data_IF_308810404421
#
_entry.id   IF_308810404421
#
_cell.length_a   1.000
_cell.length_b   1.000
_cell.length_c   1.000
_cell.angle_alpha   90.00
_cell.angle_beta   90.00
_cell.angle_gamma   90.00
#
_symmetry.space_group_name_H-M   'P 1'
#
loop_
_entity.id
_entity.type
_entity.pdbx_description
1 polymer ?
#
# COMPACT_ATOMS: atom_id res chain seq x y z
N UNK A 1 16.68 27.94 -23.46
CA UNK A 1 16.93 26.81 -23.03
C UNK A 1 15.71 26.11 -22.58
N UNK A 2 15.20 25.18 -23.38
CA UNK A 2 14.04 24.32 -23.14
C UNK A 2 13.89 23.01 -21.92
N UNK A 3 12.94 22.83 -21.18
CA UNK A 3 13.25 21.60 -20.58
C UNK A 3 13.59 20.13 -21.72
N UNK A 4 14.68 19.67 -21.40
CA UNK A 4 14.93 18.63 -22.32
C UNK A 4 14.37 16.88 -21.78
N UNK A 5 14.17 16.80 -20.71
CA UNK A 5 13.80 15.73 -19.85
C UNK A 5 12.56 16.24 -19.28
N UNK A 6 11.36 14.94 -19.14
CA UNK A 6 10.03 15.29 -18.36
C UNK A 6 10.23 13.95 -17.48
N UNK A 7 9.40 13.64 -16.09
CA UNK A 7 9.80 12.66 -15.00
C UNK A 7 8.08 13.24 -15.06
N UNK A 8 6.80 11.95 -14.88
CA UNK A 8 5.80 12.27 -14.69
C UNK A 8 5.44 11.01 -13.74
N UNK A 9 5.04 11.49 -12.33
CA UNK A 9 4.70 10.81 -11.47
C UNK A 9 3.55 10.26 -11.37
N UNK A 10 3.20 10.47 -12.14
CA UNK A 10 1.33 10.19 -12.15
C UNK A 10 0.80 9.83 -13.35
N UNK A 11 0.08 8.89 -13.48
CA UNK A 11 -0.79 8.01 -14.90
C UNK A 11 -1.78 9.36 -15.71
N UNK A 12 -1.31 10.41 -15.42
CA UNK A 12 -2.01 11.27 -16.32
C UNK A 12 -1.85 11.55 -17.90
N UNK A 13 -3.22 10.55 -18.87
CA UNK A 13 -3.15 10.24 -20.11
C UNK A 13 -2.83 11.64 -21.01
N UNK A 14 -3.70 12.81 -20.55
CA UNK A 14 -3.27 13.96 -21.13
C UNK A 14 -1.65 14.32 -21.53
N UNK A 15 -1.39 14.63 -20.39
CA UNK A 15 0.05 14.72 -20.35
C UNK A 15 1.47 14.35 -20.74
N UNK A 16 1.21 12.72 -20.90
CA UNK A 16 1.74 11.30 -21.34
C UNK A 16 1.66 11.85 -22.68
N UNK A 17 0.05 12.08 -23.38
CA UNK A 17 -0.21 11.58 -24.53
C UNK A 17 0.85 12.82 -25.54
N UNK A 18 1.01 14.51 -24.85
CA UNK A 18 1.31 15.36 -25.11
C UNK A 18 3.03 15.49 -25.41
N UNK A 19 3.42 14.58 -24.30
CA UNK A 19 4.55 14.31 -24.29
C UNK A 19 5.20 13.87 -25.25
N UNK A 20 4.64 12.53 -25.61
CA UNK A 20 4.69 11.45 -26.38
C UNK A 20 5.10 12.13 -28.13
N UNK A 21 4.85 13.30 -28.16
CA UNK A 21 4.74 14.12 -29.57
C UNK A 21 5.60 14.95 -29.49
N UNK A 22 6.23 15.21 -28.47
CA UNK A 22 7.26 16.29 -28.51
C UNK A 22 9.01 15.56 -29.07
N UNK A 23 9.50 15.87 -29.90
CA UNK A 23 10.40 14.90 -30.58
C UNK A 23 11.59 15.18 -29.67
N UNK A 24 11.79 16.73 -28.83
CA UNK A 24 13.17 16.67 -28.16
C UNK A 24 13.20 16.40 -26.64
N UNK A 25 11.90 15.82 -26.04
CA UNK A 25 11.45 15.87 -24.79
C UNK A 25 11.59 14.25 -24.18
N UNK A 26 12.46 13.71 -24.05
CA UNK A 26 13.13 12.38 -23.14
C UNK A 26 11.88 12.20 -21.81
N UNK A 27 11.24 11.16 -22.07
CA UNK A 27 10.36 11.64 -20.70
C UNK A 27 10.10 9.89 -19.74
N UNK A 28 10.57 10.24 -18.75
CA UNK A 28 10.27 8.94 -18.16
C UNK A 28 9.14 8.70 -17.13
N UNK A 29 7.93 8.21 -17.54
CA UNK A 29 6.73 7.75 -16.89
C UNK A 29 7.78 7.12 -15.35
N UNK A 30 6.92 7.52 -13.72
CA UNK A 30 7.76 7.11 -12.65
C UNK A 30 6.44 7.01 -11.59
N UNK A 31 5.62 6.02 -12.23
CA UNK A 31 4.29 5.77 -11.30
C UNK A 31 4.56 5.19 -10.17
N UNK A 32 3.92 5.24 -8.87
CA UNK A 32 3.49 4.62 -7.66
C UNK A 32 1.93 3.95 -7.43
N UNK A 33 1.25 3.45 -8.65
CA UNK A 33 -0.20 3.88 -8.59
C UNK A 33 -0.57 2.32 -8.93
N UNK A 34 -1.94 1.98 -8.66
CA UNK A 34 -2.38 0.35 -9.00
C UNK A 34 -3.44 0.18 -10.10
N UNK A 35 -3.23 -0.69 -11.07
CA UNK A 35 -4.25 -0.43 -12.04
C UNK A 35 -5.32 -1.72 -11.99
N UNK A 36 -5.51 -2.42 -10.61
CA UNK A 36 -6.34 -3.70 -10.55
C UNK A 36 -7.84 -3.41 -10.75
N UNK A 37 -8.07 -2.22 -10.06
CA UNK A 37 -9.47 -1.90 -10.55
C UNK A 37 -9.86 -2.90 -11.73
N UNK A 38 -11.61 -2.89 -12.10
CA UNK A 38 -11.70 -3.85 -12.72
C UNK A 38 -13.51 -3.42 -13.54
N UNK A 39 -13.65 -2.04 -13.52
CA UNK A 39 -14.98 -1.35 -14.17
C UNK A 39 -15.09 -1.51 -15.34
N UNK A 40 -15.91 -1.09 -16.29
CA UNK A 40 -15.72 -1.58 -17.62
C UNK A 40 -15.36 -0.13 -18.29
N UNK A 41 -15.46 1.30 -17.25
CA UNK A 41 -15.14 2.64 -17.58
C UNK A 41 -12.99 2.43 -17.17
N UNK A 42 -13.11 1.83 -15.97
CA UNK A 42 -12.11 1.95 -16.07
C UNK A 42 -10.58 0.56 -16.66
N UNK A 43 -11.55 -0.29 -17.53
CA UNK A 43 -10.73 -1.27 -18.57
C UNK A 43 -10.41 -0.25 -19.45
N UNK A 44 -11.32 0.30 -20.18
CA UNK A 44 -11.19 1.69 -21.07
C UNK A 44 -10.14 2.63 -21.43
N UNK A 45 -9.94 3.44 -20.08
CA UNK A 45 -8.99 3.89 -19.53
C UNK A 45 -7.71 3.30 -19.34
N UNK A 46 -8.03 2.33 -18.83
CA UNK A 46 -6.11 1.50 -18.94
C UNK A 46 -5.85 1.11 -20.20
N UNK A 47 -6.77 0.80 -21.09
CA UNK A 47 -6.42 0.49 -22.38
C UNK A 47 -5.71 1.55 -23.01
N UNK A 48 -6.39 2.54 -23.35
CA UNK A 48 -6.04 3.55 -23.87
C UNK A 48 -4.77 4.91 -22.90
N UNK A 49 -4.30 4.31 -21.68
CA UNK A 49 -3.13 4.68 -21.19
C UNK A 49 -1.93 3.71 -21.71
N UNK A 50 -2.44 2.50 -21.63
CA UNK A 50 -1.29 1.44 -22.33
C UNK A 50 -1.06 1.51 -23.71
N UNK A 51 -1.82 2.31 -24.50
CA UNK A 51 -1.65 2.38 -25.66
C UNK A 51 -0.65 3.77 -25.75
N UNK A 52 -0.96 4.66 -25.19
CA UNK A 52 0.61 5.85 -24.95
C UNK A 52 1.28 5.40 -24.48
N UNK A 53 1.26 4.54 -23.43
CA UNK A 53 2.69 4.40 -22.55
C UNK A 53 3.57 3.49 -23.69
N UNK A 54 2.58 2.74 -24.81
CA UNK A 54 3.61 1.96 -25.87
C UNK A 54 4.14 2.59 -26.65
N UNK A 55 3.91 3.78 -26.83
CA UNK A 55 4.74 4.99 -27.55
C UNK A 55 6.07 5.03 -28.00
N UNK A 56 6.53 4.71 -29.23
CA UNK A 56 8.10 4.51 -29.24
C UNK A 56 9.06 5.79 -28.13
N UNK A 57 8.29 6.66 -27.88
CA UNK A 57 9.00 8.15 -27.54
C UNK A 57 9.00 7.34 -26.00
N UNK A 58 8.40 6.43 -25.24
CA UNK A 58 8.83 5.90 -24.23
C UNK A 58 9.68 5.22 -24.19
N UNK A 59 10.69 4.68 -23.81
CA UNK A 59 11.62 3.92 -23.50
C UNK A 59 11.91 2.91 -21.97
N UNK A 60 10.87 3.09 -21.43
CA UNK A 60 11.00 3.10 -20.34
C UNK A 60 9.63 3.77 -19.36
N UNK A 61 9.35 2.58 -18.72
CA UNK A 61 7.75 3.03 -17.58
C UNK A 61 7.94 2.09 -16.40
N UNK A 62 8.24 3.29 -15.62
CA UNK A 62 8.50 2.71 -14.20
C UNK A 62 7.72 2.53 -13.38
N UNK A 63 7.39 2.00 -12.52
CA UNK A 63 5.94 0.99 -11.46
C UNK A 63 6.63 1.26 -9.85
N UNK A 64 6.45 1.68 -9.10
CA UNK A 64 6.21 1.21 -7.63
C UNK A 64 5.69 -0.49 -7.10
N UNK A 65 7.53 -1.18 -7.02
CA UNK A 65 6.91 -2.74 -6.38
C UNK A 65 6.58 -3.67 -7.56
N UNK A 66 7.23 -4.89 -7.68
CA UNK A 66 7.32 -5.96 -9.05
C UNK A 66 5.70 -5.72 -9.26
N UNK A 67 4.68 -6.08 -8.36
CA UNK A 67 3.58 -6.27 -9.02
C UNK A 67 2.56 -5.36 -8.99
N UNK A 68 2.43 -4.10 -8.67
CA UNK A 68 1.93 -2.97 -9.15
C UNK A 68 2.79 -2.84 -10.72
N UNK A 69 4.08 -2.86 -11.40
CA UNK A 69 4.40 -3.16 -12.17
C UNK A 69 3.79 -4.16 -12.96
N UNK A 70 3.88 -5.18 -12.54
CA UNK A 70 2.79 -6.46 -13.45
C UNK A 70 1.38 -5.99 -13.65
N UNK A 71 0.75 -4.76 -12.60
CA UNK A 71 -0.28 -4.33 -13.51
C UNK A 71 -0.87 -3.57 -14.76
N UNK A 72 0.37 -3.10 -14.84
CA UNK A 72 0.94 -2.07 -16.43
C UNK A 72 0.73 -3.36 -17.38
N UNK A 73 1.74 -4.12 -17.30
CA UNK A 73 1.92 -5.53 -17.69
C UNK A 73 0.10 -5.53 -18.40
N UNK A 74 -0.62 -6.31 -17.16
CA UNK A 74 -2.08 -6.86 -16.99
C UNK A 74 -2.77 -5.45 -17.93
N UNK A 75 -2.90 -4.43 -18.40
CA UNK A 75 -3.56 -3.10 -19.21
C UNK A 75 -3.09 -3.49 -20.53
N UNK A 76 -1.87 -3.73 -20.82
CA UNK A 76 -1.42 -4.36 -21.98
C UNK A 76 -0.09 -3.32 -22.34
N UNK A 77 0.75 -2.99 -21.26
CA UNK A 77 1.76 -2.12 -21.61
C UNK A 77 3.06 -3.44 -21.87
N UNK A 78 4.05 -3.09 -22.95
CA UNK A 78 4.66 -3.79 -23.55
C UNK A 78 5.57 -3.99 -22.68
N UNK A 79 6.05 -5.44 -21.73
CA UNK A 79 6.91 -6.03 -20.97
C UNK A 79 8.12 -5.59 -20.78
N UNK A 80 8.76 -5.18 -22.16
CA UNK A 80 10.30 -5.03 -22.14
C UNK A 80 10.47 -3.54 -21.91
N UNK A 81 9.28 -2.57 -21.45
CA UNK A 81 9.68 -1.03 -21.05
C UNK A 81 9.43 -1.21 -19.69
N UNK A 82 8.83 -2.23 -19.25
CA UNK A 82 8.27 -1.92 -17.50
C UNK A 82 9.76 -2.18 -16.58
N UNK A 83 9.71 -1.13 -16.11
CA UNK A 83 11.41 -1.41 -15.06
C UNK A 83 10.45 -1.26 -13.59
N UNK A 84 10.08 -2.27 -12.53
CA UNK A 84 10.08 -1.87 -11.23
C UNK A 84 10.51 -1.11 -10.89
N UNK A 85 10.40 -0.75 -9.64
CA UNK A 85 10.99 0.44 -9.06
C UNK A 85 10.87 0.31 -7.41
N UNK A 86 11.54 0.35 -6.42
CA UNK A 86 11.44 0.16 -4.88
C UNK A 86 12.51 1.22 -4.17
N UNK A 87 11.87 1.58 -3.48
CA UNK A 87 11.96 2.45 -1.87
C UNK A 87 13.65 1.83 -1.35
N UNK A 88 14.88 1.88 -1.42
CA UNK A 88 15.87 1.43 -0.23
C UNK A 88 15.34 1.09 0.51
N UNK A 89 15.33 -0.08 1.50
CA UNK A 89 14.54 -0.75 3.07
C UNK A 89 15.82 -0.38 3.89
N UNK A 90 14.92 0.57 4.88
CA UNK A 90 15.80 1.38 5.83
C UNK A 90 16.11 0.68 7.11
N UNK A 91 15.31 -0.54 7.05
CA UNK A 91 15.10 -1.55 8.15
C UNK A 91 14.82 -2.77 7.07
N UNK A 92 15.51 -3.84 7.67
CA UNK A 92 15.08 -5.27 7.53
C UNK A 92 14.84 -6.10 8.66
N UNK A 93 14.44 -7.71 8.31
CA UNK A 93 13.69 -8.59 9.36
C UNK A 93 14.84 -8.52 10.52
N UNK A 94 15.88 -8.14 10.32
CA UNK A 94 16.89 -8.35 11.33
C UNK A 94 17.45 -6.97 12.31
N UNK A 95 16.67 -6.02 11.60
CA UNK A 95 16.80 -5.06 12.72
C UNK A 95 16.05 -4.58 13.93
N UNK A 96 15.32 -5.72 14.70
CA UNK A 96 14.80 -5.69 15.92
C UNK A 96 15.08 -7.59 16.08
N UNK A 97 15.25 -7.54 17.64
CA UNK A 97 14.68 -9.02 17.79
C UNK A 97 13.32 -9.60 17.51
N UNK A 98 13.49 -11.10 17.19
CA UNK A 98 12.32 -11.55 17.15
C UNK A 98 11.02 -10.77 18.73
N UNK A 99 10.08 -10.73 18.37
CA UNK A 99 8.97 -10.45 19.34
C UNK A 99 8.49 -11.85 19.89
N UNK A 100 8.76 -11.78 21.65
CA UNK A 100 8.09 -12.55 22.44
C UNK A 100 6.86 -12.17 23.19
N UNK A 101 5.57 -12.83 23.04
CA UNK A 101 4.36 -12.28 23.81
C UNK A 101 4.26 -12.07 25.25
N UNK A 102 4.05 -11.03 25.92
CA UNK A 102 4.15 -11.02 27.05
C UNK A 102 3.46 -11.88 27.83
N UNK A 103 4.27 -12.53 28.40
CA UNK A 103 3.67 -13.90 29.25
C UNK A 103 2.92 -13.86 30.22
N UNK A 104 2.55 -12.43 30.81
CA UNK A 104 1.50 -12.28 31.88
C UNK A 104 0.44 -12.26 31.28
N UNK A 105 -0.79 -13.05 31.68
CA UNK A 105 -1.95 -12.89 30.95
C UNK A 105 -2.80 -11.62 30.67
N UNK A 106 -2.55 -10.82 32.14
CA UNK A 106 -3.10 -9.63 32.48
C UNK A 106 -2.82 -8.21 32.03
N UNK A 107 -1.63 -8.56 31.10
CA UNK A 107 -1.31 -7.46 30.46
C UNK A 107 -1.74 -7.40 28.91
N UNK A 108 -2.01 -6.25 28.59
CA UNK A 108 -3.21 -5.34 27.70
C UNK A 108 -2.60 -6.31 26.37
N UNK A 109 -3.18 -6.83 25.16
CA UNK A 109 -2.54 -7.15 24.20
C UNK A 109 -2.66 -5.63 22.89
N UNK A 110 -1.12 -5.42 23.26
CA UNK A 110 -1.26 -3.73 22.11
C UNK A 110 -1.01 -3.92 20.72
N UNK A 111 -2.22 -3.65 20.20
CA UNK A 111 -2.25 -3.80 18.59
C UNK A 111 -2.10 -2.45 18.11
N UNK A 112 -1.43 -2.03 16.61
CA UNK A 112 -1.04 -1.22 15.93
C UNK A 112 -1.75 -1.07 14.65
N UNK A 113 -2.63 -0.23 14.05
CA UNK A 113 -2.66 -0.17 12.41
C UNK A 113 -2.04 1.26 12.57
N UNK A 114 -1.27 1.03 11.09
CA UNK A 114 0.10 2.66 10.45
C UNK A 114 -0.65 2.46 8.95
N UNK A 115 -1.49 3.10 8.56
CA UNK A 115 -1.55 3.82 7.09
C UNK A 115 -2.55 4.76 7.25
N UNK A 116 -3.29 5.60 6.17
CA UNK A 116 -3.98 6.09 5.82
C UNK A 116 -5.52 5.52 6.40
N UNK A 117 -5.94 6.22 6.95
CA UNK A 117 -7.55 5.61 8.01
C UNK A 117 -8.60 6.13 6.96
N UNK A 118 -8.74 5.43 5.83
CA UNK A 118 -9.83 4.94 4.85
C UNK A 118 -10.71 3.89 5.11
N UNK A 119 -12.15 4.34 4.67
CA UNK A 119 -12.75 2.67 4.79
C UNK A 119 -11.75 1.51 4.33
N UNK A 120 -11.89 1.82 3.09
CA UNK A 120 -11.02 0.91 2.00
C UNK A 120 -9.91 -0.19 2.96
N UNK A 121 -9.36 0.32 4.21
CA UNK A 121 -8.01 -0.09 4.68
C UNK A 121 -8.53 -0.54 5.89
N UNK A 122 -9.78 -0.82 6.31
CA UNK A 122 -10.53 -1.33 7.25
C UNK A 122 -10.16 -0.97 8.81
N UNK A 123 -9.91 0.07 9.15
CA UNK A 123 -10.22 0.43 10.49
C UNK A 123 -11.00 0.71 11.26
N UNK A 124 -11.72 0.91 10.44
CA UNK A 124 -13.39 1.01 11.65
C UNK A 124 -13.82 -0.13 12.28
N UNK A 125 -13.38 -1.41 10.89
CA UNK A 125 -13.98 -3.27 11.57
C UNK A 125 -12.38 -3.35 12.59
N UNK A 126 -11.37 -2.69 12.57
CA UNK A 126 -10.75 -3.13 13.38
C UNK A 126 -11.01 -2.59 14.85
N UNK A 127 -11.68 -1.12 14.87
CA UNK A 127 -12.17 -0.70 15.94
C UNK A 127 -13.48 -1.87 16.90
N UNK A 128 -13.97 -1.83 15.69
CA UNK A 128 -15.64 -3.42 16.19
C UNK A 128 -14.82 -4.52 16.37
N UNK A 129 -13.37 -4.79 16.25
CA UNK A 129 -12.85 -5.94 16.26
C UNK A 129 -12.71 -5.83 17.76
N UNK A 130 -12.06 -4.67 18.23
CA UNK A 130 -11.80 -4.37 19.73
C UNK A 130 -12.58 -4.37 20.96
N UNK A 131 -13.80 -3.40 20.28
CA UNK A 131 -15.05 -3.44 21.18
C UNK A 131 -15.19 -4.87 21.44
N UNK A 132 -15.51 -5.65 20.73
CA UNK A 132 -15.90 -7.71 20.73
C UNK A 132 -15.12 -7.86 21.34
N UNK A 133 -13.62 -7.87 21.07
CA UNK A 133 -12.81 -8.47 22.49
C UNK A 133 -12.83 -8.14 23.60
N UNK A 134 -12.89 -6.85 24.03
CA UNK A 134 -12.64 -6.09 25.18
C UNK A 134 -14.35 -7.06 26.07
N UNK A 135 -15.61 -6.70 25.34
CA UNK A 135 -16.54 -7.37 25.89
C UNK A 135 -16.39 -8.78 26.42
N UNK A 136 -15.94 -9.47 25.60
CA UNK A 136 -15.27 -10.90 25.62
C UNK A 136 -14.09 -10.82 26.98
N UNK A 137 -13.56 -9.72 27.94
CA UNK A 137 -12.59 -9.81 28.37
C UNK A 137 -11.25 -10.25 27.89
N UNK A 138 -11.10 -10.17 26.81
CA UNK A 138 -9.57 -9.92 26.16
C UNK A 138 -8.52 -8.41 26.39
N UNK A 139 -8.83 -7.64 27.13
CA UNK A 139 -7.72 -6.35 27.75
C UNK A 139 -7.16 -6.48 25.90
N UNK A 140 -7.79 -5.46 24.76
CA UNK A 140 -6.87 -5.17 24.15
C UNK A 140 -7.04 -4.01 23.92
N UNK A 141 -5.83 -2.66 23.65
CA UNK A 141 -5.26 -1.98 22.80
C UNK A 141 -4.94 -1.37 21.49
N UNK A 142 -5.38 -0.80 21.25
CA UNK A 142 -5.28 0.00 19.94
C UNK A 142 -4.61 1.07 19.57
N UNK A 143 -3.45 1.29 19.10
CA UNK A 143 -2.89 2.45 18.41
C UNK A 143 -2.99 2.51 17.10
N UNK A 144 -3.81 3.74 16.56
CA UNK A 144 -3.72 4.34 15.51
C UNK A 144 -3.02 5.32 14.43
N UNK A 145 -1.77 4.81 13.49
CA UNK A 145 -1.32 5.75 13.33
C UNK A 145 -1.75 6.26 11.77
N UNK A 146 -1.89 7.71 11.52
CA UNK A 146 -2.47 8.11 10.34
C UNK A 146 -2.77 9.17 10.72
N UNK A 147 -2.88 10.35 9.83
CA UNK A 147 -4.06 11.15 9.69
C UNK A 147 -5.75 10.80 10.51
N UNK A 148 -5.79 11.11 11.49
CA UNK A 148 -7.24 11.02 12.18
C UNK A 148 -8.07 11.39 11.34
N UNK A 149 -9.29 10.73 11.35
CA UNK A 149 -10.50 11.10 10.29
C UNK A 149 -12.03 11.07 11.10
N UNK A 150 -12.91 12.06 10.84
CA UNK A 150 -13.80 12.11 12.02
C UNK A 150 -15.00 11.20 12.35
N UNK A 151 -14.78 10.75 11.18
CA UNK A 151 -15.59 9.35 11.19
C UNK A 151 -15.43 7.97 12.04
N UNK A 152 -13.93 8.08 11.94
CA UNK A 152 -13.44 7.00 12.53
C UNK A 152 -13.47 7.44 14.25
N UNK A 153 -12.78 8.67 14.73
CA UNK A 153 -13.12 8.97 15.93
C UNK A 153 -14.11 9.26 16.38
N UNK A 154 -15.41 9.57 15.77
CA UNK A 154 -17.20 9.48 16.10
C UNK A 154 -16.73 8.10 16.24
N UNK A 155 -16.89 6.68 15.81
CA UNK A 155 -16.75 5.41 16.29
C UNK A 155 -16.41 5.12 17.44
N UNK A 156 -15.17 5.26 17.89
CA UNK A 156 -14.47 5.41 18.99
C UNK A 156 -15.49 6.00 20.17
N UNK A 157 -15.72 6.96 20.10
CA UNK A 157 -16.14 7.69 21.19
C UNK A 157 -17.79 7.42 20.70
N UNK A 158 -18.33 6.85 20.22
CA UNK A 158 -19.96 6.11 20.29
C UNK A 158 -19.45 4.87 21.04
N UNK A 159 -18.83 4.08 20.27
CA UNK A 159 -18.38 2.67 21.57
C UNK A 159 -17.53 3.14 22.89
N UNK A 160 -17.41 4.22 23.27
CA UNK A 160 -16.95 4.44 24.32
C UNK A 160 -15.22 3.61 24.44
N UNK A 161 -14.83 3.85 23.35
CA UNK A 161 -13.60 3.18 23.60
C UNK A 161 -12.24 3.97 23.73
N UNK A 162 -12.66 5.29 24.21
CA UNK A 162 -11.68 6.59 24.76
C UNK A 162 -10.48 6.12 25.19
N UNK A 163 -10.74 4.81 26.35
CA UNK A 163 -9.42 4.23 27.36
C UNK A 163 -8.49 3.17 26.30
N UNK A 164 -8.90 2.77 25.17
CA UNK A 164 -8.75 1.39 24.55
C UNK A 164 -7.70 2.01 23.22
N UNK A 165 -8.45 2.74 22.54
CA UNK A 165 -7.61 3.26 21.52
C UNK A 165 -7.23 4.23 21.25
N UNK A 166 -6.07 4.56 20.90
CA UNK A 166 -5.26 5.81 21.14
C UNK A 166 -4.82 6.07 19.44
N UNK A 167 -5.58 7.43 18.86
CA UNK A 167 -4.87 7.87 17.61
C UNK A 167 -3.73 8.77 17.99
N UNK A 168 -2.49 7.81 17.30
CA UNK A 168 -0.78 8.89 17.11
C UNK A 168 -0.69 10.00 16.34
N UNK A 169 -1.52 9.83 15.31
CA UNK A 169 -1.08 11.30 14.09
C UNK A 169 -0.37 10.28 13.25
N UNK A 170 -0.05 11.26 12.24
CA UNK A 170 0.95 11.51 11.02
C UNK A 170 2.48 11.62 11.95
N UNK A 171 3.19 9.74 11.42
CA UNK A 171 4.32 9.87 12.25
C UNK A 171 5.51 9.75 11.31
N UNK A 172 6.37 10.29 11.81
CA UNK A 172 7.50 10.07 10.79
C UNK A 172 8.30 9.08 10.14
N UNK A 173 8.63 8.92 8.91
CA UNK A 173 8.87 7.70 8.66
C UNK A 173 10.13 6.85 9.05
N UNK A 174 11.07 7.27 10.01
CA UNK A 174 12.19 6.63 10.83
C UNK A 174 11.68 6.25 12.10
N UNK A 175 10.21 6.62 12.62
CA UNK A 175 9.41 6.56 14.12
C UNK A 175 8.33 5.01 13.68
N UNK A 176 7.84 5.08 12.55
CA UNK A 176 7.19 4.42 12.52
C UNK A 176 7.52 2.63 12.64
N UNK A 177 8.90 2.37 11.85
CA UNK A 177 8.98 0.98 12.90
C UNK A 177 9.21 0.56 14.11
N UNK A 178 10.04 1.36 15.04
CA UNK A 178 10.00 1.68 16.53
C UNK A 178 8.56 1.66 17.00
N UNK A 179 7.77 2.23 16.25
CA UNK A 179 6.31 1.94 16.84
C UNK A 179 5.56 0.92 16.74
N UNK A 180 6.09 0.17 15.33
CA UNK A 180 5.41 -0.84 15.31
C UNK A 180 6.07 -1.95 15.99
N UNK A 181 6.93 -1.82 16.60
CA UNK A 181 7.86 -2.66 17.41
C UNK A 181 7.56 -2.72 18.28
N UNK A 182 7.24 -1.11 19.34
CA UNK A 182 6.71 -0.86 20.45
C UNK A 182 5.78 -1.84 21.07
N UNK A 183 4.49 -2.23 20.07
CA UNK A 183 3.41 -2.75 20.12
C UNK A 183 3.17 -4.61 20.28
N UNK A 184 2.32 -5.14 20.33
CA UNK A 184 2.53 -6.88 20.13
C UNK A 184 2.60 -7.41 18.45
N UNK A 185 1.46 -6.95 18.47
CA UNK A 185 1.21 -7.04 16.95
C UNK A 185 0.89 -5.91 15.73
N UNK A 186 1.21 -5.75 14.76
CA UNK A 186 0.64 -4.70 13.47
C UNK A 186 -0.77 -5.60 12.96
N UNK A 187 -1.30 -4.13 12.76
CA UNK A 187 -2.72 -5.28 12.33
C UNK A 187 -2.86 -4.75 10.94
N UNK A 188 -3.09 -5.44 9.61
CA UNK A 188 -3.46 -4.78 8.28
C UNK A 188 -4.81 -5.73 7.97
N UNK A 189 -5.87 -4.92 8.50
CA UNK A 189 -7.27 -5.11 7.71
C UNK A 189 -7.29 -5.15 6.54
N UNK A 190 -7.52 -6.88 6.13
CA UNK A 190 -7.40 -7.20 4.82
C UNK A 190 -9.12 -6.44 4.19
N UNK A 191 -9.47 -5.78 3.24
CA UNK A 191 -10.65 -5.76 2.31
C UNK A 191 -10.10 -7.00 2.00
N UNK A 192 -11.21 -8.10 0.86
CA UNK A 192 -11.44 -8.79 0.33
C UNK A 192 -10.56 -8.36 -1.13
N UNK A 193 -10.82 -7.19 -1.55
CA UNK A 193 -10.63 -6.25 -2.63
C UNK A 193 -8.70 -6.31 -2.35
N UNK A 194 -8.30 -6.59 -1.57
CA UNK A 194 -6.98 -6.37 -1.57
C UNK A 194 -6.30 -7.89 -1.04
N UNK A 195 -7.17 -8.50 -1.01
CA UNK A 195 -6.48 -10.61 -0.90
C UNK A 195 -5.90 -11.23 -2.09
N UNK A 196 -7.07 -10.41 -3.27
CA UNK A 196 -6.80 -10.80 -4.24
C UNK A 196 -5.08 -10.55 -5.15
N UNK A 197 -5.32 -9.20 -4.98
CA UNK A 197 -3.86 -8.19 -5.33
C UNK A 197 -2.63 -9.43 -4.88
N UNK A 198 -2.90 -9.44 -3.57
CA UNK A 198 -1.45 -10.60 -2.80
C UNK A 198 -2.03 -11.91 -2.85
N UNK A 199 -2.51 -12.80 -3.00
CA UNK A 199 -2.55 -14.02 -3.47
C UNK A 199 -2.06 -14.44 -4.73
N UNK A 200 -1.97 -13.50 -5.62
CA UNK A 200 -1.29 -14.20 -6.48
C UNK A 200 0.13 -13.45 -6.55
N UNK A 201 0.67 -13.35 -5.58
CA UNK A 201 2.16 -12.52 -5.18
C UNK A 201 2.91 -13.74 -4.49
N UNK A 202 2.78 -15.33 -4.12
CA UNK A 202 3.79 -15.87 -3.43
C UNK A 202 3.55 -17.25 -3.99
N UNK A 203 4.40 -18.41 -4.03
CA UNK A 203 4.35 -19.95 -4.27
C UNK A 203 3.50 -20.39 -5.60
N UNK A 204 4.14 -20.18 -6.14
CA UNK A 204 4.54 -21.47 -7.63
C UNK A 204 6.20 -21.63 -6.91
N UNK A 205 6.54 -23.30 -5.84
CA UNK A 205 7.36 -23.64 -5.98
C UNK A 205 7.69 -24.38 -7.31
N UNK A 206 8.90 -23.62 -7.43
CA UNK A 206 9.74 -24.49 -8.97
C UNK A 206 10.50 -25.78 -8.32
N UNK A 207 9.41 -26.59 -8.41
CA UNK A 207 9.76 -28.07 -8.48
C UNK A 207 10.10 -28.81 -9.95
N UNK A 208 11.63 -28.13 -10.08
CA UNK A 208 12.46 -28.91 -10.91
C UNK A 208 13.82 -28.75 -10.94
N UNK A 209 14.42 -29.20 -9.34
CA UNK A 209 15.64 -29.50 -9.18
C UNK A 209 15.74 -30.80 -9.65
N UNK A 210 16.62 -31.00 -10.32
CA UNK A 210 17.85 -32.10 -11.22
C UNK A 210 17.21 -33.57 -10.76
N UNK A 211 17.45 -34.39 -12.22
CA UNK A 211 17.59 -34.91 -12.35
C UNK A 211 18.45 -35.27 -13.69
#
# INVERSE_FOLDING_TARGET
MGATHLIVVSPLWPLLFWASHQPNLETLPLFADSFAERTSWTRVRNAMLASVLNHPSFKVVANHQIAAALDLWRIGVDGDKIVPWDYPRDFGPDAFPPKSLNPDPSAPLRLVFVGSQIESKGPGDLVDAVDRANRAGLNVRLSLAGRPQDWLTEKVRRLGLGGEVQFLGTLPHSEVALVMNQHDAVVVPSDTSFRRAFQTRSWRRSSRARR
#
